data_IF_629353427806
#
_entry.id   IF_629353427806
#
_cell.length_a   1.000
_cell.length_b   1.000
_cell.length_c   1.000
_cell.angle_alpha   90.00
_cell.angle_beta   90.00
_cell.angle_gamma   90.00
#
_symmetry.space_group_name_H-M   'P 1'
#
loop_
_entity.id
_entity.type
_entity.pdbx_description
1 polymer ?
#
# COMPACT_ATOMS: atom_id res chain seq x y z
N UNK A 1 -0.31 22.40 0.39
CA UNK A 1 -0.52 22.89 -1.63
C UNK A 1 -2.12 23.58 -2.08
N UNK A 2 -1.86 24.94 -2.41
CA UNK A 2 -3.06 25.95 -2.19
C UNK A 2 -3.88 25.66 -3.31
N UNK A 3 -5.37 25.18 -3.25
CA UNK A 3 -6.26 24.84 -4.53
C UNK A 3 -6.19 25.78 -5.88
N UNK A 4 -4.96 27.11 -5.89
CA UNK A 4 -4.88 27.77 -6.90
C UNK A 4 -3.20 27.22 -7.81
N UNK A 5 -2.31 26.57 -6.71
CA UNK A 5 -1.08 25.79 -7.51
C UNK A 5 -1.43 24.39 -8.10
N UNK A 6 -2.34 23.81 -7.59
CA UNK A 6 -3.59 22.63 -8.37
C UNK A 6 -3.81 23.59 -9.48
N UNK A 7 -4.60 24.20 -9.36
CA UNK A 7 -5.65 24.40 -10.96
C UNK A 7 -4.61 25.43 -11.79
N UNK A 8 -3.25 26.07 -11.67
CA UNK A 8 -2.52 25.98 -12.46
C UNK A 8 -1.60 25.31 -12.82
N UNK A 9 -1.19 23.96 -12.12
CA UNK A 9 -0.69 22.60 -12.78
C UNK A 9 -1.74 22.31 -13.79
N UNK A 10 -2.89 22.11 -13.64
CA UNK A 10 -4.11 21.75 -14.64
C UNK A 10 -4.06 22.29 -15.98
N UNK A 11 -4.00 23.28 -15.85
CA UNK A 11 -3.95 24.64 -17.03
C UNK A 11 -2.84 24.63 -18.00
N UNK A 12 -1.49 24.31 -16.85
CA UNK A 12 -0.13 23.83 -17.89
C UNK A 12 -0.02 22.54 -18.50
N UNK A 13 -0.43 21.62 -18.22
CA UNK A 13 -0.64 20.55 -18.62
C UNK A 13 -1.34 20.27 -19.35
N UNK A 14 -2.51 21.21 -19.23
CA UNK A 14 -3.96 20.74 -20.72
C UNK A 14 -2.94 21.61 -21.65
N UNK A 15 -2.31 22.84 -21.66
CA UNK A 15 -2.00 23.32 -22.82
C UNK A 15 -1.00 22.81 -23.74
N UNK A 16 0.41 22.20 -22.62
CA UNK A 16 1.01 21.50 -23.19
C UNK A 16 0.71 19.92 -24.08
N UNK A 17 -0.42 19.31 -22.94
CA UNK A 17 -1.35 18.56 -24.45
C UNK A 17 -1.67 18.68 -25.46
N UNK A 18 -2.50 20.22 -25.53
CA UNK A 18 -2.89 20.62 -26.92
C UNK A 18 -1.96 21.27 -27.98
N UNK A 19 -0.80 21.35 -27.45
CA UNK A 19 0.18 22.12 -28.18
C UNK A 19 1.06 20.35 -28.48
N UNK A 20 0.92 19.45 -28.20
CA UNK A 20 1.80 18.34 -28.95
C UNK A 20 0.67 17.57 -30.01
N UNK A 21 1.47 17.30 -31.22
CA UNK A 21 1.22 17.47 -32.55
C UNK A 21 1.70 15.61 -32.75
N UNK A 22 2.36 14.92 -32.20
CA UNK A 22 2.08 13.34 -31.60
C UNK A 22 1.75 12.92 -30.93
N UNK A 23 0.81 12.05 -31.82
CA UNK A 23 -0.23 11.00 -31.65
C UNK A 23 0.11 9.91 -30.52
N UNK A 24 1.19 9.17 -30.60
CA UNK A 24 2.26 8.49 -29.76
C UNK A 24 2.13 9.07 -28.24
N UNK A 25 2.97 9.91 -28.21
CA UNK A 25 2.92 10.74 -27.58
C UNK A 25 1.78 10.85 -26.27
N UNK A 26 0.43 11.32 -26.98
CA UNK A 26 -1.11 11.54 -26.59
C UNK A 26 -1.51 10.46 -26.15
N UNK A 27 -0.63 8.80 -26.77
CA UNK A 27 -1.91 7.95 -26.31
C UNK A 27 -1.06 7.23 -24.98
N UNK A 28 0.39 7.27 -25.05
CA UNK A 28 1.03 7.41 -23.59
C UNK A 28 0.98 8.02 -22.77
N UNK A 29 0.94 9.14 -22.81
CA UNK A 29 0.12 10.37 -21.50
C UNK A 29 -0.78 9.42 -21.06
N UNK A 30 -1.91 9.41 -22.10
CA UNK A 30 -3.30 9.23 -21.37
C UNK A 30 -3.33 7.95 -20.29
N UNK A 31 -2.45 6.95 -21.55
CA UNK A 31 -2.37 5.68 -20.75
C UNK A 31 -1.73 5.72 -19.19
N UNK A 32 -0.74 6.39 -19.18
CA UNK A 32 0.06 6.49 -17.87
C UNK A 32 -0.98 7.25 -16.86
N UNK A 33 -1.75 8.65 -16.65
CA UNK A 33 -3.05 8.93 -16.53
C UNK A 33 -3.85 8.11 -15.53
N UNK A 34 -4.23 7.29 -17.09
CA UNK A 34 -5.45 5.66 -16.67
C UNK A 34 -4.98 5.27 -15.53
N UNK A 35 -3.85 4.53 -15.26
CA UNK A 35 -2.95 3.95 -15.06
C UNK A 35 -2.84 4.37 -12.81
N UNK A 36 -2.65 5.71 -13.08
CA UNK A 36 -2.23 6.43 -12.44
C UNK A 36 -3.93 6.53 -11.43
N UNK A 37 -5.21 6.90 -12.01
CA UNK A 37 -6.39 6.80 -11.59
C UNK A 37 -6.81 5.59 -10.83
N UNK A 38 -6.34 4.54 -12.21
CA UNK A 38 -6.68 3.26 -10.74
C UNK A 38 -6.20 2.71 -10.01
N UNK A 39 -4.70 2.79 -9.76
CA UNK A 39 -4.20 3.03 -8.37
C UNK A 39 -5.08 3.92 -7.16
N UNK A 40 -5.11 4.73 -7.89
CA UNK A 40 -5.61 5.65 -6.38
C UNK A 40 -7.01 5.64 -5.87
N UNK A 41 -7.86 4.37 -7.19
CA UNK A 41 -9.13 4.49 -7.06
C UNK A 41 -8.91 3.16 -6.11
N UNK A 42 -7.93 1.93 -6.50
CA UNK A 42 -7.87 1.22 -5.79
C UNK A 42 -7.36 0.97 -4.56
N UNK A 43 -6.97 2.04 -3.81
CA UNK A 43 -6.18 2.51 -2.88
C UNK A 43 -7.51 3.46 -2.05
N UNK A 44 -8.36 4.26 -2.51
CA UNK A 44 -9.33 4.40 -2.12
C UNK A 44 -10.49 3.27 -1.01
N UNK A 45 -10.52 2.24 -2.62
CA UNK A 45 -11.46 1.28 -2.23
C UNK A 45 -10.86 0.04 -1.15
N UNK A 46 -9.76 -0.30 -1.11
CA UNK A 46 -8.86 -0.72 -0.38
C UNK A 46 -9.00 0.08 1.32
N UNK A 47 -9.00 1.41 1.19
CA UNK A 47 -9.08 2.24 2.42
C UNK A 47 -10.73 2.04 2.59
N UNK A 48 -11.32 2.25 2.18
CA UNK A 48 -12.95 2.13 2.56
C UNK A 48 -13.41 0.75 3.06
N UNK A 49 -12.76 -0.54 2.45
CA UNK A 49 -12.94 -1.82 2.88
C UNK A 49 -12.31 -1.81 4.53
N UNK A 50 -10.94 -1.44 4.75
CA UNK A 50 -10.23 -1.34 5.94
C UNK A 50 -11.35 -0.44 6.75
N UNK A 51 -11.94 0.70 6.66
CA UNK A 51 -12.46 1.72 7.56
C UNK A 51 -14.10 0.80 8.01
N UNK A 52 -14.50 0.37 6.73
CA UNK A 52 -15.95 -0.55 7.11
C UNK A 52 -15.82 -2.08 8.14
N UNK A 53 -14.26 -2.52 8.22
CA UNK A 53 -13.80 -3.58 9.17
C UNK A 53 -13.51 -3.11 10.18
N UNK A 54 -13.24 -1.97 10.32
CA UNK A 54 -12.70 -1.11 11.33
C UNK A 54 -11.06 -1.65 11.81
N UNK A 55 -10.62 -1.77 10.49
CA UNK A 55 -9.23 -2.23 10.41
C UNK A 55 -8.38 -1.08 10.13
N UNK A 56 -8.45 0.14 10.67
CA UNK A 56 -7.24 0.91 10.91
C UNK A 56 -5.93 0.44 11.00
N UNK A 57 -5.44 0.80 9.90
CA UNK A 57 -3.50 0.48 9.70
C UNK A 57 -2.82 0.71 10.78
N UNK A 58 -2.19 0.17 11.15
CA UNK A 58 -1.38 0.32 12.65
C UNK A 58 -0.36 1.72 12.32
N UNK A 59 -0.32 2.57 13.62
CA UNK A 59 0.46 3.89 13.37
C UNK A 59 1.87 2.75 13.90
N UNK A 60 3.07 3.82 13.14
CA UNK A 60 4.07 3.73 13.66
C UNK A 60 4.72 2.97 14.86
N UNK A 61 4.04 3.95 16.05
CA UNK A 61 4.55 3.76 16.91
C UNK A 61 3.52 2.16 17.57
N UNK A 62 2.26 1.92 17.04
CA UNK A 62 1.57 1.03 16.90
C UNK A 62 2.46 -0.29 16.82
N UNK A 63 3.37 -0.33 15.77
CA UNK A 63 4.06 -1.60 15.05
C UNK A 63 5.36 -1.61 15.67
N UNK A 64 6.03 -0.47 16.51
CA UNK A 64 6.85 -0.48 17.53
C UNK A 64 6.60 -1.50 18.67
N UNK A 65 5.79 -1.08 19.15
CA UNK A 65 4.79 -0.79 20.57
C UNK A 65 5.03 -2.72 20.82
N UNK A 66 4.68 -3.13 19.46
CA UNK A 66 3.97 -4.83 19.33
C UNK A 66 5.55 -5.39 18.94
N UNK A 67 6.32 -4.85 18.61
CA UNK A 67 7.77 -5.62 18.13
C UNK A 67 8.30 -5.73 19.37
N UNK A 68 8.34 -3.99 20.41
CA UNK A 68 9.44 -4.03 21.66
C UNK A 68 8.39 -5.32 22.74
N UNK A 69 7.80 -5.32 22.22
CA UNK A 69 6.44 -6.60 23.33
C UNK A 69 7.63 -7.57 22.99
N UNK A 70 7.04 -8.56 21.78
CA UNK A 70 7.20 -9.71 20.92
C UNK A 70 8.93 -10.00 21.33
N UNK A 71 9.51 -8.93 21.14
CA UNK A 71 11.15 -8.93 21.25
C UNK A 71 11.04 -9.33 23.66
N UNK A 72 10.60 -8.37 23.88
CA UNK A 72 10.57 -8.92 25.45
C UNK A 72 10.01 -10.04 25.59
N UNK A 73 9.02 -11.01 25.12
CA UNK A 73 8.67 -12.05 25.13
C UNK A 73 9.57 -13.09 24.83
N UNK A 74 10.70 -12.95 23.93
CA UNK A 74 11.47 -14.00 23.01
C UNK A 74 12.59 -13.93 24.44
N UNK A 75 12.59 -12.85 25.06
CA UNK A 75 14.21 -12.31 25.72
C UNK A 75 13.31 -13.18 27.17
N UNK A 76 12.16 -13.54 27.30
CA UNK A 76 11.45 -13.67 28.45
C UNK A 76 11.45 -15.75 28.35
N UNK A 77 12.35 -16.04 27.41
CA UNK A 77 11.81 -17.27 26.57
C UNK A 77 10.55 -18.09 25.77
N UNK A 78 9.65 -17.10 25.71
CA UNK A 78 8.32 -17.26 25.35
C UNK A 78 8.43 -16.65 24.03
N UNK A 79 8.11 -18.65 22.86
CA UNK A 79 8.30 -18.53 22.01
C UNK A 79 8.80 -20.11 21.42
N UNK A 80 8.86 -20.06 20.13
CA UNK A 80 9.22 -21.27 19.51
C UNK A 80 10.02 -21.12 18.01
N UNK A 81 11.41 -21.61 18.30
CA UNK A 81 12.56 -21.71 17.24
C UNK A 81 11.40 -22.07 16.27
N UNK A 82 12.16 -21.28 14.66
CA UNK A 82 11.42 -21.36 13.50
C UNK A 82 11.53 -23.10 13.01
N UNK A 83 12.41 -23.37 13.48
CA UNK A 83 12.87 -25.00 12.97
C UNK A 83 11.77 -25.68 13.71
N UNK A 84 11.67 -25.54 14.98
CA UNK A 84 10.44 -26.41 15.63
C UNK A 84 8.97 -26.18 15.27
N UNK A 85 8.67 -24.78 15.06
CA UNK A 85 7.67 -24.37 14.45
C UNK A 85 7.43 -25.09 12.82
N UNK A 86 8.41 -24.76 12.36
CA UNK A 86 8.16 -25.92 10.34
C UNK A 86 8.35 -27.19 10.82
N UNK A 87 8.83 -27.87 11.62
CA UNK A 87 8.46 -29.23 12.16
C UNK A 87 7.43 -29.87 12.35
N UNK A 88 6.55 -29.44 13.39
CA UNK A 88 5.47 -29.59 13.91
C UNK A 88 4.69 -28.85 12.68
N UNK A 89 4.65 -28.02 12.04
CA UNK A 89 3.59 -27.53 10.71
C UNK A 89 3.78 -29.14 9.62
N UNK A 90 5.05 -29.75 9.48
CA UNK A 90 5.25 -30.54 8.21
C UNK A 90 4.50 -31.74 8.71
N UNK A 91 4.77 -32.37 10.17
CA UNK A 91 4.27 -33.58 10.45
C UNK A 91 2.57 -33.64 11.26
N UNK A 92 1.59 -31.54 10.75
CA UNK A 92 0.79 -31.74 11.26
C UNK A 92 -0.05 -31.87 9.74
N UNK A 93 0.42 -31.43 8.59
CA UNK A 93 0.33 -31.66 7.11
C UNK A 93 0.60 -33.11 6.45
N UNK A 94 1.59 -33.56 7.08
CA UNK A 94 1.60 -35.20 6.36
C UNK A 94 0.03 -36.69 7.44
N UNK A 95 -0.53 -35.91 8.86
CA UNK A 95 -1.53 -36.89 9.50
C UNK A 95 -2.71 -36.03 8.41
N UNK A 96 -2.96 -35.36 8.04
CA UNK A 96 -4.10 -34.93 7.24
C UNK A 96 -4.23 -35.44 5.99
#
# INVERSE_FOLDING_TARGET
>A
MATVELNACRNELARDILATDDLDVLRTTRRAYRRAMQRRNLRMMELEKMNAKGLAPYTMDELNARIDEAEAEFAAGKGVPAEAAHQRMKQFIANL
#
